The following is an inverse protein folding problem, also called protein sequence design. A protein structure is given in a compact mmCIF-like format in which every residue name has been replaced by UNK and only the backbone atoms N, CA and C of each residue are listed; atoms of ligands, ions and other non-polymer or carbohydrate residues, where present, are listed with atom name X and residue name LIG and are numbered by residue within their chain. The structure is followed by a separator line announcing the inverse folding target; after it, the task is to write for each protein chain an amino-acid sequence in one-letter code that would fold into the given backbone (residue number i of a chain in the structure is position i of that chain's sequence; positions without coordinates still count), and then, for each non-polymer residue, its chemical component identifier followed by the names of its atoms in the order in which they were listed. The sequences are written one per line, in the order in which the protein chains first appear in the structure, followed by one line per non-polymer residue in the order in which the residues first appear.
data_IF_678905791036
#
_entry.id   IF_678905791036
#
_cell.length_a   1.000
_cell.length_b   1.000
_cell.length_c   1.000
_cell.angle_alpha   90.00
_cell.angle_beta   90.00
_cell.angle_gamma   90.00
#
_symmetry.space_group_name_H-M   'P 1'
#
loop_
_entity.id
_entity.type
_entity.pdbx_description
1 polymer ?
#
# COMPACT_ATOMS: atom_id res chain seq x y z
N UNK A 1 7.49 -5.99 7.94
CA UNK A 1 6.72 -4.95 7.54
C UNK A 1 4.81 -5.02 7.82
N UNK A 2 4.93 -3.77 8.58
CA UNK A 2 3.19 -3.87 8.25
C UNK A 2 2.90 -2.51 6.98
N UNK A 3 1.71 -3.71 6.71
CA UNK A 3 1.15 -3.29 5.13
C UNK A 3 -0.28 -3.10 5.28
N UNK A 4 -1.03 -1.82 4.71
CA UNK A 4 -2.40 -1.92 4.91
C UNK A 4 -2.67 -1.79 3.36
N UNK A 5 -3.96 -2.73 2.79
CA UNK A 5 -4.09 -2.37 1.71
C UNK A 5 -5.44 -2.09 1.78
N UNK A 6 -5.43 -0.95 0.69
CA UNK A 6 -6.39 -0.18 0.48
C UNK A 6 -7.84 -0.92 -0.10
N UNK A 7 -8.84 0.17 0.16
CA UNK A 7 -10.00 -0.65 -0.38
C UNK A 7 -10.58 -0.88 -1.97
N UNK A 8 -9.55 -0.15 -2.86
CA UNK A 8 -9.83 -0.38 -4.61
C UNK A 8 -8.86 -1.65 -4.66
N UNK A 9 -8.16 -2.58 -3.65
CA UNK A 9 -7.35 -4.13 -3.84
C UNK A 9 -8.69 -4.66 -2.86
N UNK A 10 -8.80 -5.96 -3.64
CA UNK A 10 -9.58 -7.09 -3.00
C UNK A 10 -8.93 -7.74 -1.62
N UNK A 11 -9.83 -7.85 -0.76
CA UNK A 11 -9.26 -8.57 0.14
C UNK A 11 -8.53 -9.87 0.69
N UNK A 12 -9.13 -10.45 -0.75
CA UNK A 12 -8.44 -11.65 -0.80
C UNK A 12 -6.63 -11.75 -1.19
N UNK A 13 -6.29 -10.43 -1.90
CA UNK A 13 -5.19 -9.85 -2.22
C UNK A 13 -4.29 -10.06 -0.90
N UNK A 14 -5.27 -9.56 0.09
CA UNK A 14 -4.28 -9.03 1.03
C UNK A 14 -3.99 -10.30 2.16
N UNK A 15 -5.54 -10.81 2.53
CA UNK A 15 -5.63 -12.24 2.92
C UNK A 15 -4.43 -13.13 2.42
N UNK A 16 -3.93 -13.37 1.27
CA UNK A 16 -2.70 -14.22 0.61
C UNK A 16 -1.55 -13.96 0.29
N UNK A 17 -1.50 -12.67 0.77
CA UNK A 17 -0.17 -11.82 1.05
C UNK A 17 0.30 -12.30 2.36
N UNK A 18 -0.49 -11.82 2.99
CA UNK A 18 -0.51 -12.80 4.60
C UNK A 18 -0.16 -13.60 4.94
N UNK A 19 -0.60 -14.69 4.57
CA UNK A 19 -0.76 -16.12 4.30
C UNK A 19 0.90 -16.71 4.08
N UNK A 20 1.23 -15.91 2.68
CA UNK A 20 2.58 -16.20 2.00
C UNK A 20 3.76 -15.97 2.98
N UNK A 21 3.39 -14.72 3.67
CA UNK A 21 4.48 -13.66 4.34
C UNK A 21 4.43 -13.72 5.59
N UNK A 22 3.71 -14.43 6.44
CA UNK A 22 3.50 -14.56 7.99
C UNK A 22 4.26 -15.26 8.54
N UNK A 23 5.35 -15.06 9.64
CA UNK A 23 5.54 -13.98 10.65
C UNK A 23 6.03 -12.76 10.52
N UNK A 24 6.71 -12.77 9.54
CA UNK A 24 7.82 -11.66 8.99
C UNK A 24 7.04 -10.74 8.98
N UNK A 25 5.84 -10.22 8.00
CA UNK A 25 4.83 -9.30 7.45
C UNK A 25 3.39 -9.42 7.70
N UNK A 26 3.60 -8.72 8.32
CA UNK A 26 1.29 -8.39 8.59
C UNK A 26 0.97 -7.81 7.53
N UNK A 27 0.21 -8.28 6.43
CA UNK A 27 -0.19 -7.40 5.70
C UNK A 27 -2.05 -7.56 5.96
N UNK A 28 -3.10 -6.49 5.82
CA UNK A 28 -4.22 -6.65 6.43
C UNK A 28 -5.08 -5.50 5.44
N UNK A 29 -6.35 -6.11 5.14
CA UNK A 29 -7.41 -5.37 4.60
C UNK A 29 -7.39 -4.24 5.26
N UNK A 30 -8.10 -2.68 4.55
CA UNK A 30 -8.53 -2.01 5.45
C UNK A 30 -9.86 -1.84 6.12
N UNK A 31 -10.97 -2.70 5.18
CA UNK A 31 -11.77 -3.57 5.83
C UNK A 31 -11.76 -4.30 7.13
N UNK A 32 -11.25 -5.29 6.74
CA UNK A 32 -10.40 -5.64 8.01
C UNK A 32 -9.87 -5.04 9.14
N UNK A 33 -9.17 -3.96 9.28
CA UNK A 33 -8.71 -3.47 10.10
C UNK A 33 -9.99 -2.51 10.96
N UNK A 34 -10.23 -1.90 10.01
CA UNK A 34 -11.45 -0.91 10.33
C UNK A 34 -12.43 -1.10 10.12
N UNK A 35 -13.30 -2.51 9.68
CA UNK A 35 -14.85 -2.81 10.01
C UNK A 35 -15.33 -2.39 8.56
N UNK A 36 -14.54 -1.26 7.73
CA UNK A 36 -15.33 -0.89 6.94
C UNK A 36 -14.14 -0.19 5.62
N UNK A 37 -14.45 0.13 4.32
CA UNK A 37 -13.68 0.49 3.41
C UNK A 37 -14.57 1.80 2.78
N UNK A 38 -15.22 2.52 3.43
CA UNK A 38 -15.86 3.85 3.28
C UNK A 38 -15.28 4.50 4.14
N UNK A 39 -13.90 4.88 5.28
CA UNK A 39 -13.55 5.79 5.52
C UNK A 39 -12.86 6.93 4.41
N UNK A 40 -13.41 8.02 5.05
CA UNK A 40 -12.31 9.14 3.94
C UNK A 40 -11.06 8.44 4.35
N UNK A 41 -10.19 9.26 3.30
CA UNK A 41 -8.70 9.01 3.06
C UNK A 41 -8.19 9.83 4.09
N UNK A 42 -8.45 10.78 4.70
CA UNK A 42 -7.99 11.27 6.44
C UNK A 42 -8.21 10.44 7.26
N UNK A 43 -9.12 9.95 7.39
CA UNK A 43 -9.62 9.13 9.07
C UNK A 43 -8.61 8.24 8.82
N UNK A 44 -8.46 7.36 7.87
CA UNK A 44 -7.69 6.28 7.85
C UNK A 44 -5.97 6.50 7.94
N UNK A 45 -5.50 7.49 6.97
CA UNK A 45 -4.57 7.76 7.34
C UNK A 45 -3.72 8.53 8.58
N UNK A 46 -4.55 9.57 9.12
CA UNK A 46 -4.69 9.18 10.40
C UNK A 46 -4.35 8.62 11.57
N UNK A 47 -5.33 7.60 11.11
CA UNK A 47 -5.45 6.21 12.23
C UNK A 47 -3.80 5.62 12.35
N UNK A 48 -3.78 5.14 10.81
CA UNK A 48 -2.64 4.68 11.42
C UNK A 48 -1.19 5.62 11.02
N UNK A 49 -1.32 6.81 11.60
CA UNK A 49 0.13 7.65 11.79
C UNK A 49 0.14 7.66 13.13
N UNK A 50 -1.36 7.10 14.42
CA UNK A 50 -1.28 7.35 15.33
C UNK A 50 -0.66 5.50 15.68
N UNK A 51 -0.08 5.10 15.12
CA UNK A 51 -0.21 3.58 15.06
C UNK A 51 1.46 3.11 15.09
N UNK A 52 1.93 4.29 13.66
CA UNK A 52 3.58 4.76 13.38
C UNK A 52 3.88 2.52 12.70
N UNK A 53 4.67 3.33 11.89
CA UNK A 53 5.29 1.49 10.87
C UNK A 53 4.64 1.49 10.22
N UNK A 54 3.52 1.90 9.78
CA UNK A 54 2.50 1.47 8.83
C UNK A 54 3.27 2.02 7.38
N UNK A 55 3.15 0.73 6.18
CA UNK A 55 3.17 1.42 4.26
C UNK A 55 1.89 0.72 4.39
N UNK A 56 1.37 1.17 3.10
CA UNK A 56 0.38 1.12 2.32
C UNK A 56 0.39 0.82 0.91
N UNK A 57 -0.44 0.27 0.64
CA UNK A 57 -0.73 -0.35 -0.53
C UNK A 57 -1.69 -0.23 -1.36
N UNK A 58 -2.34 0.66 -2.42
CA UNK A 58 -3.42 1.41 -3.18
C UNK A 58 -3.15 1.49 -4.79
N UNK A 59 -4.07 1.45 -5.12
CA UNK A 59 -4.64 1.49 -6.66
C UNK A 59 -5.04 3.31 -7.06
N UNK A 60 -4.95 3.80 -6.05
CA UNK A 60 -5.60 4.87 -5.90
C UNK A 60 -4.17 6.01 -5.98
N UNK A 61 -4.04 6.00 -7.06
CA UNK A 61 -2.72 7.11 -7.35
C UNK A 61 -3.16 8.79 -7.12
N UNK A 62 -3.74 8.68 -7.30
CA UNK A 62 -4.23 10.23 -6.99
C UNK A 62 -4.06 10.79 -5.67
N UNK A 63 -4.05 9.67 -4.54
CA UNK A 63 -3.48 10.18 -3.24
C UNK A 63 -2.39 10.31 -3.11
N UNK A 64 -1.32 9.45 -3.73
CA UNK A 64 0.30 10.52 -3.82
C UNK A 64 0.33 11.52 -5.08
N UNK A 65 -0.34 11.58 -5.55
CA UNK A 65 -0.24 12.86 -6.50
C UNK A 65 -1.45 14.60 -6.31
N UNK A 66 -2.51 14.20 -5.46
CA UNK A 66 -3.21 15.39 -5.46
C UNK A 66 -2.99 16.39 -3.94
N UNK A 67 -2.84 17.00 -3.78
CA UNK A 67 -2.85 17.69 -2.58
C UNK A 67 -4.43 17.79 -2.11
N UNK A 68 -4.38 17.79 -1.32
CA UNK A 68 -3.88 17.77 0.14
C UNK A 68 -3.80 16.37 0.29
N UNK A 69 -3.86 15.57 -0.25
CA UNK A 69 -4.02 13.98 0.15
C UNK A 69 -2.98 13.59 0.65
N UNK A 70 -2.26 14.18 -0.81
CA UNK A 70 -0.26 14.06 -0.71
C UNK A 70 0.73 14.45 0.38
N UNK A 71 -0.05 15.46 1.14
CA UNK A 71 0.72 16.23 1.95
C UNK A 71 0.32 15.53 3.00
N UNK A 72 -1.04 15.46 3.54
CA UNK A 72 -1.41 14.59 4.70
C UNK A 72 -0.66 13.31 4.82
N UNK A 73 -0.33 12.97 4.03
CA UNK A 73 0.41 11.26 3.80
C UNK A 73 1.78 11.05 4.33
N UNK A 74 2.23 12.42 3.49
CA UNK A 74 3.99 12.47 3.68
C UNK A 74 3.98 13.31 5.16
N UNK A 75 3.48 13.74 5.72
CA UNK A 75 3.35 14.23 6.71
C UNK A 75 3.22 13.18 7.73
N UNK A 76 2.55 11.85 7.61
CA UNK A 76 1.69 11.10 8.76
C UNK A 76 3.03 10.15 8.66
N UNK A 77 4.02 10.61 8.14
CA UNK A 77 5.40 9.67 8.11
C UNK A 77 4.75 7.80 7.77
N UNK A 78 3.98 7.81 6.54
CA UNK A 78 3.53 6.46 6.16
C UNK A 78 4.69 6.62 4.82
N UNK A 79 4.97 4.94 4.46
CA UNK A 79 5.31 5.02 3.05
C UNK A 79 4.37 4.34 2.04
N UNK A 80 4.06 4.87 1.22
CA UNK A 80 2.85 4.29 0.47
C UNK A 80 3.22 4.23 -0.93
N UNK A 81 3.00 2.46 -1.41
CA UNK A 81 3.19 2.04 -2.84
C UNK A 81 1.64 1.97 -3.22
N UNK A 82 1.52 2.73 -4.44
CA UNK A 82 0.73 2.91 -5.14
C UNK A 82 0.90 2.24 -7.08
N UNK A 83 -0.26 1.37 -7.25
CA UNK A 83 0.19 0.47 -8.52
C UNK A 83 -0.07 1.95 -9.92
N UNK A 84 0.74 1.57 -10.36
CA UNK A 84 0.77 2.54 -11.95
C UNK A 84 -0.88 2.08 -12.16
N UNK A 85 -1.60 2.76 -13.54
CA UNK A 85 -2.48 2.63 -14.08
C UNK A 85 -2.42 1.54 -14.51
N UNK A 86 -1.53 1.35 -15.55
CA UNK A 86 -1.10 0.44 -16.52
C UNK A 86 -1.36 -1.68 -15.86
N UNK A 87 -0.59 -1.18 -14.72
CA UNK A 87 -0.82 -2.55 -13.50
C UNK A 87 -1.87 -2.71 -13.07
N UNK A 88 -2.83 -1.34 -12.98
CA UNK A 88 -4.11 -1.63 -12.12
C UNK A 88 -5.10 -2.22 -13.18
N UNK A 89 -5.03 -2.43 -14.33
CA UNK A 89 -5.80 -2.79 -15.26
C UNK A 89 -5.53 -4.28 -15.41
N UNK A 90 -4.46 -5.14 -15.04
CA UNK A 90 -4.26 -6.45 -14.43
C UNK A 90 -5.50 -7.09 -13.96
N UNK A 91 -5.73 -8.60 -14.35
CA UNK A 91 -6.27 -9.29 -13.53
C UNK A 91 -6.10 -9.76 -11.95
N UNK A 92 -6.69 -9.74 -10.79
CA UNK A 92 -6.06 -9.86 -9.53
C UNK A 92 -4.94 -10.64 -9.32
N UNK A 93 -5.03 -11.90 -10.08
CA UNK A 93 -3.88 -12.71 -10.04
C UNK A 93 -2.36 -12.72 -10.69
N UNK A 94 -2.30 -11.54 -11.59
CA UNK A 94 -1.45 -11.15 -12.52
C UNK A 94 -1.31 -9.87 -11.46
N UNK A 95 -2.05 -8.97 -10.55
CA UNK A 95 -1.46 -8.07 -9.74
C UNK A 95 -0.68 -8.61 -8.94
N UNK A 96 -1.32 -9.72 -8.26
CA UNK A 96 -0.51 -10.54 -6.87
C UNK A 96 1.05 -11.24 -7.81
N UNK A 97 0.84 -11.86 -8.72
CA UNK A 97 2.22 -11.87 -9.14
C UNK A 97 3.50 -11.32 -8.95
N UNK A 98 2.76 -9.81 -9.83
CA UNK A 98 4.09 -8.91 -10.12
C UNK A 98 4.25 -7.95 -8.58
N UNK A 99 3.16 -8.30 -7.58
CA UNK A 99 3.75 -7.97 -6.47
C UNK A 99 4.78 -8.72 -5.98
N UNK A 100 4.69 -10.34 -5.60
CA UNK A 100 5.49 -11.43 -4.95
C UNK A 100 6.49 -10.85 -5.99
N UNK A 101 6.91 -11.06 -7.12
CA UNK A 101 8.25 -11.03 -7.80
C UNK A 101 8.88 -9.71 -7.37
N UNK A 102 8.52 -8.33 -6.50
CA UNK A 102 8.90 -7.27 -5.97
C UNK A 102 8.84 -7.25 -4.42
N UNK A 103 8.40 -8.64 -3.97
CA UNK A 103 8.38 -8.07 -2.08
C UNK A 103 9.54 -8.09 -1.36
N UNK A 104 10.80 -8.41 -2.08
CA UNK A 104 11.88 -7.85 -1.53
C UNK A 104 12.12 -6.22 -1.36
N UNK A 105 11.74 -5.74 -2.84
CA UNK A 105 12.29 -4.08 -3.30
C UNK A 105 11.37 -3.45 -2.37
N UNK A 106 10.03 -3.84 -2.28
CA UNK A 106 8.63 -3.46 -1.27
C UNK A 106 9.04 -3.38 0.28
N UNK A 107 9.31 -4.54 0.60
CA UNK A 107 10.08 -4.35 2.43
C UNK A 107 11.13 -4.11 2.03
N UNK A 108 12.30 -3.73 1.74
CA UNK A 108 13.19 -3.20 1.90
C UNK A 108 13.06 -1.62 1.54
N UNK A 109 12.27 -0.84 0.74
CA UNK A 109 11.72 0.25 0.58
C UNK A 109 11.03 0.52 2.11
N UNK A 110 10.08 -0.02 2.77
CA UNK A 110 9.39 0.24 3.53
C UNK A 110 10.14 0.37 4.98
N UNK A 111 11.61 0.10 4.86
CA UNK A 111 12.36 -1.10 5.81
C UNK A 111 13.16 0.50 6.35
N UNK A 112 13.76 1.11 4.89
CA UNK A 112 14.75 1.92 4.94
C UNK A 112 14.31 3.01 4.98
N UNK A 113 13.28 3.62 4.90
CA UNK A 113 12.14 5.12 4.08
C UNK A 113 11.19 5.10 5.47
N UNK A 114 11.59 6.69 6.18
CA UNK A 114 10.47 6.70 6.84
C UNK A 114 9.41 7.52 6.32
N UNK A 115 9.21 7.94 5.24
CA UNK A 115 7.89 8.13 4.63
C UNK A 115 8.27 8.43 2.90
N UNK A 116 7.57 8.43 2.06
CA UNK A 116 7.45 8.78 0.64
C UNK A 116 6.21 7.93 0.29
N UNK A 117 6.43 8.15 -1.36
CA UNK A 117 5.44 7.90 -1.77
C UNK A 117 6.07 7.36 -3.32
N UNK A 118 5.44 5.92 -4.04
CA UNK A 118 6.45 5.09 -4.63
C UNK A 118 5.27 5.02 -5.61
N UNK A 119 5.54 4.63 -7.17
CA UNK A 119 5.04 3.84 -8.04
C UNK A 119 5.52 2.63 -7.83
N UNK A 120 4.23 1.27 -8.24
CA UNK A 120 4.64 0.42 -8.71
C UNK A 120 4.49 -0.27 -10.41
N UNK A 121 5.27 -0.48 -11.09
CA UNK A 121 5.32 -0.43 -12.41
C UNK A 121 4.92 -1.54 -12.50
N UNK A 122 4.15 -2.01 -14.19
CA UNK A 122 4.19 -3.02 -14.53
C UNK A 122 5.60 -4.10 -14.69
N UNK A 123 6.76 -3.39 -14.67
CA UNK A 123 8.53 -3.75 -15.02
C UNK A 123 8.55 -2.21 -14.57
N UNK A 124 9.66 -3.44 -14.09
CA UNK A 124 11.16 -2.16 -13.39
C UNK A 124 11.27 -2.11 -12.21
N UNK A 125 11.47 -1.20 -11.70
CA UNK A 125 11.89 -0.55 -10.27
C UNK A 125 10.80 -0.20 -9.32
N UNK A 126 10.47 0.52 -8.40
CA UNK A 126 9.85 1.11 -7.85
C UNK A 126 10.10 2.66 -8.08
N UNK A 127 9.12 3.67 -8.41
CA UNK A 127 9.78 4.64 -8.78
C UNK A 127 9.33 5.97 -7.70
N UNK A 128 10.14 6.67 -6.66
CA UNK A 128 9.46 8.07 -6.27
C UNK A 128 8.45 8.62 -7.03
N UNK A 129 7.06 9.03 -6.49
CA UNK A 129 6.53 9.72 -6.57
C UNK A 129 6.05 11.09 -6.32
#
# INVERSE_FOLDING_TARGET
MKLLVDNNLPSALARSLDALFAPEDHIIHIVDKFGTGGLPDKEWIEALAQESGWSVLSADIRIAKKRPSRELFLRSNLVGFFLAPSLDKYPVHEKAARLLMRWKDLRAMANSTQRGVFEVPVRGKLRGL
#
